data_IF_488665220494
#
_entry.id   IF_488665220494
#
_cell.length_a   1.000
_cell.length_b   1.000
_cell.length_c   1.000
_cell.angle_alpha   90.00
_cell.angle_beta   90.00
_cell.angle_gamma   90.00
#
_symmetry.space_group_name_H-M   'P 1'
#
loop_
_entity.id
_entity.type
_entity.pdbx_description
1 polymer ?
#
# COMPACT_ATOMS: atom_id res chain seq x y z
N UNK A 1 22.36 8.63 -33.19
CA UNK A 1 21.13 7.68 -33.14
C UNK A 1 20.42 7.99 -31.82
N UNK A 2 18.94 8.21 -31.96
CA UNK A 2 17.94 8.56 -30.49
C UNK A 2 17.43 6.99 -30.06
N UNK A 3 17.96 6.50 -29.08
CA UNK A 3 17.26 5.30 -28.91
C UNK A 3 16.02 5.92 -28.22
N UNK A 4 15.02 5.52 -29.06
CA UNK A 4 13.82 5.15 -28.57
C UNK A 4 13.47 3.91 -27.79
N UNK A 5 13.07 4.84 -26.48
CA UNK A 5 12.64 3.85 -25.04
C UNK A 5 11.39 3.38 -25.63
N UNK A 6 11.54 1.77 -26.21
CA UNK A 6 9.97 1.19 -26.73
C UNK A 6 9.28 1.65 -24.96
N UNK A 7 7.99 2.14 -25.47
CA UNK A 7 6.98 2.02 -24.35
C UNK A 7 6.83 0.79 -24.09
N UNK A 8 6.62 0.16 -22.84
CA UNK A 8 6.29 -1.44 -22.18
C UNK A 8 5.03 -1.56 -23.02
N UNK A 9 4.94 -2.28 -23.79
CA UNK A 9 3.57 -2.72 -24.14
C UNK A 9 2.82 -3.52 -23.01
N UNK A 10 1.79 -2.81 -22.20
CA UNK A 10 0.98 -3.25 -21.07
C UNK A 10 0.57 -4.86 -22.29
N UNK A 11 0.61 -5.74 -21.45
CA UNK A 11 -0.03 -6.90 -21.95
C UNK A 11 -1.70 -6.89 -22.21
N UNK A 12 -2.16 -7.47 -22.66
CA UNK A 12 -3.71 -7.69 -22.62
C UNK A 12 -4.33 -8.64 -21.37
N UNK A 13 -3.83 -7.86 -20.31
CA UNK A 13 -3.88 -8.45 -19.25
C UNK A 13 -5.29 -8.44 -18.55
N UNK A 14 -5.57 -7.15 -19.20
CA UNK A 14 -6.88 -6.32 -18.42
C UNK A 14 -8.07 -6.21 -19.73
N UNK A 15 -9.10 -7.22 -19.55
CA UNK A 15 -10.02 -7.03 -20.65
C UNK A 15 -11.16 -6.00 -20.61
N UNK A 16 -11.27 -5.62 -21.68
CA UNK A 16 -12.39 -4.16 -22.07
C UNK A 16 -13.35 -4.23 -21.00
N UNK A 17 -14.03 -5.52 -21.07
CA UNK A 17 -14.61 -5.60 -20.17
C UNK A 17 -14.58 -5.34 -18.45
N UNK A 18 -13.86 -5.56 -18.01
CA UNK A 18 -13.45 -4.91 -16.70
C UNK A 18 -13.34 -3.68 -16.41
N UNK A 19 -13.04 -2.70 -17.40
CA UNK A 19 -12.62 -1.13 -17.48
C UNK A 19 -14.03 -1.11 -17.81
N UNK A 20 -14.93 -1.52 -18.28
CA UNK A 20 -16.33 -1.14 -18.43
C UNK A 20 -17.08 -0.92 -17.26
N UNK A 21 -16.96 -2.09 -16.55
CA UNK A 21 -17.25 -2.27 -15.31
C UNK A 21 -16.84 -1.78 -13.93
N UNK A 22 -15.57 -0.81 -14.22
CA UNK A 22 -15.40 -0.15 -12.87
C UNK A 22 -16.00 1.37 -13.66
N UNK A 23 -16.06 1.60 -15.04
CA UNK A 23 -16.95 3.08 -15.51
C UNK A 23 -18.39 2.73 -14.75
N UNK A 24 -18.72 1.52 -15.20
CA UNK A 24 -20.83 1.60 -15.04
C UNK A 24 -20.55 1.70 -12.91
N UNK A 25 -19.77 0.84 -12.63
CA UNK A 25 -19.85 0.60 -10.55
C UNK A 25 -19.89 2.14 -10.46
N UNK A 26 -18.74 3.20 -11.10
CA UNK A 26 -18.54 4.61 -10.82
C UNK A 26 -19.42 5.75 -11.92
N UNK A 27 -20.40 5.23 -12.06
CA UNK A 27 -21.23 5.82 -13.16
C UNK A 27 -21.65 7.06 -12.67
N UNK A 28 -21.72 8.66 -13.34
CA UNK A 28 -21.68 9.89 -13.07
C UNK A 28 -20.83 10.24 -12.35
N UNK A 29 -19.31 9.72 -12.22
CA UNK A 29 -18.30 10.32 -11.47
C UNK A 29 -17.06 9.94 -12.50
N UNK A 30 -16.31 11.46 -12.47
CA UNK A 30 -15.25 11.53 -12.84
C UNK A 30 -13.59 11.28 -12.06
N UNK A 31 -13.14 10.48 -11.35
CA UNK A 31 -12.54 10.47 -10.19
C UNK A 31 -11.05 10.34 -10.78
N UNK A 32 -9.98 11.11 -10.37
CA UNK A 32 -8.72 11.30 -10.61
C UNK A 32 -8.49 9.46 -10.26
N UNK A 33 -7.77 9.21 -10.93
CA UNK A 33 -6.75 8.06 -10.87
C UNK A 33 -5.21 8.01 -10.65
N UNK A 34 -5.45 7.41 -9.39
CA UNK A 34 -4.32 7.57 -9.00
C UNK A 34 -3.48 6.01 -8.42
N UNK A 35 -2.75 5.91 -8.72
CA UNK A 35 -1.11 4.95 -8.98
C UNK A 35 -0.95 4.47 -7.61
N UNK A 36 -0.57 3.37 -6.72
CA UNK A 36 0.83 3.33 -5.93
C UNK A 36 2.07 3.62 -6.96
N UNK A 37 3.00 4.47 -6.88
CA UNK A 37 3.91 4.40 -7.25
C UNK A 37 5.52 4.35 -6.05
N UNK A 38 5.43 2.62 -6.33
CA UNK A 38 6.50 2.52 -5.13
C UNK A 38 7.98 2.68 -5.64
N UNK A 39 8.56 3.03 -4.95
CA UNK A 39 10.56 2.94 -5.18
C UNK A 39 10.83 1.20 -4.84
N UNK A 40 11.03 0.64 -5.35
CA UNK A 40 11.62 -0.45 -5.16
C UNK A 40 13.33 -0.56 -5.35
N UNK A 41 14.04 -2.12 -4.75
CA UNK A 41 15.15 -1.01 -4.42
C UNK A 41 16.23 -2.02 -5.99
N UNK A 42 14.75 -2.59 -6.84
CA UNK A 42 15.48 -2.72 -8.42
C UNK A 42 14.78 -1.33 -9.34
N UNK A 43 14.12 -0.07 -8.75
CA UNK A 43 13.46 0.59 -9.44
C UNK A 43 12.27 0.93 -9.15
N UNK A 44 11.57 1.18 -10.56
CA UNK A 44 10.21 1.96 -9.90
C UNK A 44 9.56 0.87 -10.14
N UNK A 45 8.42 0.51 -9.61
CA UNK A 45 7.51 -0.36 -10.34
C UNK A 45 6.66 0.57 -11.18
N UNK A 46 6.55 -0.46 -12.38
CA UNK A 46 5.55 1.22 -13.95
C UNK A 46 4.20 0.02 -13.46
N UNK A 47 4.10 -0.67 -13.00
CA UNK A 47 2.65 -1.91 -13.56
C UNK A 47 1.63 -1.04 -13.09
N UNK A 48 1.50 -0.06 -11.50
CA UNK A 48 0.53 0.17 -11.51
C UNK A 48 -0.29 1.58 -12.16
N UNK A 49 1.28 1.96 -12.62
CA UNK A 49 0.78 3.25 -12.99
C UNK A 49 0.45 3.29 -14.84
N UNK A 50 0.87 2.50 -15.39
CA UNK A 50 0.79 2.09 -16.58
C UNK A 50 -0.90 1.06 -16.70
N UNK A 51 -1.49 0.91 -15.30
CA UNK A 51 -2.86 0.02 -15.15
C UNK A 51 -3.54 1.52 -15.04
N UNK A 52 -3.01 2.30 -13.89
CA UNK A 52 -3.88 3.81 -13.75
C UNK A 52 -3.73 4.76 -15.05
N UNK A 53 -3.03 4.48 -16.02
CA UNK A 53 -2.95 5.34 -17.36
C UNK A 53 -3.96 4.32 -18.09
N UNK A 54 -3.94 3.43 -18.37
CA UNK A 54 -4.89 2.69 -19.45
C UNK A 54 -6.77 2.79 -18.71
N UNK A 55 -6.88 2.71 -17.29
CA UNK A 55 -8.22 2.93 -16.94
C UNK A 55 -8.55 4.25 -17.19
N UNK A 56 -8.04 5.71 -17.14
CA UNK A 56 -7.98 6.80 -17.41
C UNK A 56 -8.14 7.21 -18.79
N UNK A 57 -7.26 6.56 -19.67
CA UNK A 57 -7.32 6.97 -20.70
C UNK A 57 -8.39 6.10 -21.72
N UNK A 58 -9.41 4.96 -21.16
CA UNK A 58 -9.83 4.54 -21.64
C UNK A 58 -11.72 4.86 -21.26
N UNK A 59 -11.52 5.52 -19.69
CA UNK A 59 -12.74 6.22 -19.32
C UNK A 59 -12.90 7.60 -19.31
N UNK A 60 -11.85 8.23 -20.35
CA UNK A 60 -11.44 9.69 -20.02
C UNK A 60 -11.61 10.51 -18.77
N UNK A 61 -10.92 9.58 -17.69
CA UNK A 61 -10.45 10.59 -16.68
C UNK A 61 -9.39 10.47 -16.59
N UNK A 62 -9.00 11.64 -15.36
CA UNK A 62 -7.46 12.02 -15.21
C UNK A 62 -6.80 11.27 -14.51
N UNK A 63 -5.43 11.12 -14.86
CA UNK A 63 -4.49 10.69 -13.47
C UNK A 63 -3.31 11.06 -12.73
N UNK A 64 -3.35 11.14 -11.87
CA UNK A 64 -2.62 11.45 -10.83
C UNK A 64 -0.84 11.10 -10.55
N UNK A 65 -0.27 11.57 -11.11
CA UNK A 65 1.40 10.67 -10.69
C UNK A 65 2.67 11.51 -9.51
N UNK A 66 1.77 11.95 -8.76
CA UNK A 66 2.09 13.46 -8.22
C UNK A 66 2.06 12.38 -6.97
N UNK A 67 1.46 11.87 -6.95
CA UNK A 67 1.43 10.88 -5.03
C UNK A 67 1.90 9.72 -5.21
N UNK A 68 3.07 9.68 -4.46
CA UNK A 68 3.98 8.67 -4.48
C UNK A 68 4.78 8.06 -3.00
N UNK A 69 4.73 6.47 -2.87
CA UNK A 69 5.19 6.54 -2.09
C UNK A 69 7.01 6.53 -1.31
N UNK A 70 6.79 7.48 -0.44
CA UNK A 70 8.02 8.16 0.25
C UNK A 70 8.83 6.99 0.63
N UNK A 71 8.78 5.41 0.79
CA UNK A 71 9.94 4.96 1.24
C UNK A 71 9.33 3.65 0.80
N UNK A 72 10.87 2.98 0.97
CA UNK A 72 10.90 1.78 0.34
C UNK A 72 10.33 0.84 1.63
N UNK A 73 9.29 -0.13 1.25
CA UNK A 73 8.70 -0.82 1.95
C UNK A 73 8.83 -2.59 0.71
N UNK A 74 9.90 -3.41 1.19
CA UNK A 74 9.62 -4.78 0.81
C UNK A 74 9.22 -5.80 1.09
N UNK A 75 7.97 -5.76 0.50
CA UNK A 75 7.03 -6.98 0.56
C UNK A 75 7.49 -8.23 0.45
N UNK A 76 8.67 -8.57 -1.03
CA UNK A 76 8.81 -9.81 -1.38
C UNK A 76 9.12 -11.01 -0.06
N UNK A 77 8.44 -11.70 0.17
CA UNK A 77 8.89 -12.85 1.10
C UNK A 77 8.44 -12.25 2.43
N UNK A 78 8.13 -11.35 2.51
CA UNK A 78 7.75 -10.51 3.59
C UNK A 78 6.52 -11.36 4.40
N UNK A 79 6.56 -11.80 5.51
CA UNK A 79 5.42 -12.47 6.61
C UNK A 79 4.60 -11.18 6.89
N UNK A 80 3.15 -11.79 7.47
CA UNK A 80 2.22 -10.84 7.69
C UNK A 80 2.89 -9.88 8.82
N UNK A 81 3.86 -9.71 9.91
CA UNK A 81 4.24 -8.91 10.89
C UNK A 81 5.13 -8.21 10.28
N UNK A 82 5.74 -8.56 9.22
CA UNK A 82 6.97 -7.74 8.86
C UNK A 82 5.86 -6.27 7.89
N UNK A 83 5.38 -6.75 7.00
CA UNK A 83 3.90 -6.28 6.14
C UNK A 83 3.28 -4.95 7.28
N UNK A 84 2.77 -5.36 8.51
CA UNK A 84 2.09 -4.76 9.75
C UNK A 84 3.30 -3.91 10.32
N UNK A 85 4.32 -4.39 10.58
CA UNK A 85 5.61 -3.29 10.78
C UNK A 85 6.28 -2.19 10.15
N UNK A 86 6.13 -2.35 8.45
CA UNK A 86 6.53 -1.24 7.52
C UNK A 86 5.44 -1.12 6.73
N UNK A 87 5.40 0.27 7.56
CA UNK A 87 3.93 1.02 6.61
C UNK A 87 4.33 2.00 5.47
N UNK A 88 3.35 1.58 4.85
CA UNK A 88 4.23 2.44 2.91
C UNK A 88 3.60 3.91 4.14
N UNK A 89 4.38 4.51 3.90
CA UNK A 89 4.56 6.51 3.84
C UNK A 89 4.29 7.30 2.16
N UNK A 90 3.45 7.95 2.42
CA UNK A 90 3.07 8.85 0.57
C UNK A 90 3.37 9.84 1.23
N UNK A 91 3.63 10.72 0.03
CA UNK A 91 3.56 12.31 0.22
C UNK A 91 3.06 12.74 -1.53
N UNK A 92 2.82 13.95 -1.89
CA UNK A 92 2.55 14.39 -2.77
C UNK A 92 1.08 15.34 -2.65
N UNK A 93 0.54 16.33 -3.47
CA UNK A 93 -0.61 17.35 -3.19
C UNK A 93 -1.75 16.35 -3.58
N UNK A 94 -2.53 16.52 -2.60
CA UNK A 94 -4.27 16.04 -3.03
C UNK A 94 -4.99 17.44 -3.20
N UNK A 95 -5.77 17.43 -4.77
CA UNK A 95 -7.12 18.04 -4.89
C UNK A 95 -8.09 17.85 -4.00
N UNK A 96 -8.14 19.20 -3.00
CA UNK A 96 -9.01 19.28 -1.85
C UNK A 96 -10.57 18.68 -2.83
N UNK A 97 -11.60 17.85 -1.93
CA UNK A 97 -12.82 17.72 -2.54
C UNK A 97 -12.80 16.47 -3.54
N UNK A 98 -11.66 16.38 -4.11
CA UNK A 98 -11.69 15.64 -5.44
C UNK A 98 -12.02 14.11 -5.16
N UNK A 99 -12.25 13.20 -5.91
CA UNK A 99 -12.81 11.91 -5.86
C UNK A 99 -11.45 11.00 -6.31
N UNK A 100 -10.73 10.15 -6.00
CA UNK A 100 -9.97 9.24 -6.35
C UNK A 100 -10.26 7.90 -6.40
N UNK A 101 -9.77 7.22 -7.25
CA UNK A 101 -9.66 5.99 -7.72
C UNK A 101 -8.17 5.15 -7.23
N UNK A 102 -8.13 4.52 -6.74
CA UNK A 102 -6.99 4.02 -6.20
C UNK A 102 -6.41 3.14 -7.22
N UNK A 103 -5.16 3.04 -7.46
CA UNK A 103 -4.69 1.94 -8.33
C UNK A 103 -3.43 1.03 -8.36
N UNK A 104 -3.27 0.02 -8.19
CA UNK A 104 -2.61 -1.31 -7.65
C UNK A 104 -2.32 -2.33 -7.87
N UNK A 105 -0.74 -2.74 -8.24
CA UNK A 105 -1.01 -4.25 -9.34
C UNK A 105 -1.07 -5.08 -8.36
N UNK A 106 -1.05 -5.85 -6.73
CA UNK A 106 -1.32 -6.42 -6.07
C UNK A 106 -2.01 -5.86 -4.46
N UNK A 107 -3.03 -6.72 -4.32
CA UNK A 107 -3.66 -6.55 -3.11
C UNK A 107 -3.00 -7.52 -2.09
N UNK A 108 -2.20 -7.56 -1.33
CA UNK A 108 -1.48 -8.60 -0.16
C UNK A 108 -2.39 -8.71 0.86
N UNK A 109 -2.27 -8.01 2.01
CA UNK A 109 -3.24 -7.17 3.58
C UNK A 109 -4.10 -6.34 2.90
N UNK A 110 -3.49 -5.54 2.04
CA UNK A 110 -4.12 -4.30 1.67
C UNK A 110 -3.80 -3.08 2.26
N UNK A 111 -2.86 -2.97 3.27
CA UNK A 111 -2.07 -2.28 4.09
C UNK A 111 -1.54 -0.54 3.26
N UNK A 112 -0.99 -1.46 2.18
CA UNK A 112 -0.35 -0.13 1.44
C UNK A 112 -1.65 0.65 0.86
N UNK A 113 -2.80 -0.13 0.10
CA UNK A 113 -3.74 0.43 -0.12
C UNK A 113 -4.56 1.28 0.60
N UNK A 114 -4.59 1.09 2.19
CA UNK A 114 -5.53 1.42 3.38
C UNK A 114 -4.20 3.24 3.67
N UNK A 115 -3.10 2.88 3.58
CA UNK A 115 -2.30 3.78 4.00
C UNK A 115 -2.02 5.39 3.08
N UNK A 116 -2.47 4.88 1.55
CA UNK A 116 -2.55 5.50 0.75
C UNK A 116 -3.78 6.04 0.73
N UNK A 117 -5.14 5.42 0.78
CA UNK A 117 -6.26 6.17 1.21
C UNK A 117 -6.33 7.25 2.77
N UNK A 118 -5.61 6.44 3.30
CA UNK A 118 -5.53 7.63 4.71
C UNK A 118 -4.68 9.05 4.27
N UNK A 119 -3.50 8.49 3.41
CA UNK A 119 -3.04 9.71 2.80
C UNK A 119 -4.21 10.99 2.29
N UNK A 120 -4.79 10.62 1.28
CA UNK A 120 -5.64 11.10 0.12
C UNK A 120 -6.61 11.98 1.07
N UNK A 121 -7.26 10.87 2.19
CA UNK A 121 -8.57 11.63 2.83
C UNK A 121 -7.73 12.59 3.63
N UNK A 122 -6.81 12.59 4.61
CA UNK A 122 -6.06 13.40 5.02
C UNK A 122 -6.19 14.26 5.04
N UNK A 123 -5.73 14.60 3.42
CA UNK A 123 -5.36 16.44 2.66
C UNK A 123 -6.94 16.40 1.68
N UNK A 124 -8.07 16.15 2.33
CA UNK A 124 -9.12 16.61 1.71
C UNK A 124 -10.26 15.77 0.46
N UNK A 125 -9.39 14.83 -0.13
CA UNK A 125 -9.84 14.28 -1.01
C UNK A 125 -10.46 13.17 -0.91
N UNK A 126 -11.66 12.39 -1.37
CA UNK A 126 -12.05 11.44 -1.25
C UNK A 126 -12.00 10.27 -2.15
N UNK A 127 -11.81 9.44 -1.40
CA UNK A 127 -10.99 7.86 -2.11
C UNK A 127 -12.42 6.91 -2.66
N UNK A 128 -12.73 6.95 -3.68
CA UNK A 128 -14.36 6.09 -3.72
C UNK A 128 -14.15 4.72 -4.86
N UNK A 129 -12.98 4.73 -4.51
CA UNK A 129 -12.72 2.96 -5.22
C UNK A 129 -11.17 2.78 -5.25
N UNK A 130 -10.96 0.83 -5.57
CA UNK A 130 -9.50 0.53 -5.40
C UNK A 130 -9.69 -0.17 -6.17
N UNK A 131 -8.68 -0.68 -7.67
CA UNK A 131 -8.60 -1.40 -8.75
C UNK A 131 -7.38 -2.20 -8.24
N UNK A 132 -7.36 -3.24 -8.78
CA UNK A 132 -5.83 -4.40 -8.55
C UNK A 132 -5.86 -5.66 -9.77
N UNK A 133 -4.89 -5.36 -10.46
CA UNK A 133 -4.47 -6.35 -11.47
C UNK A 133 -4.87 -7.95 -10.82
N UNK A 134 -4.00 -7.80 -9.25
CA UNK A 134 -4.07 -9.68 -8.95
C UNK A 134 -4.29 -8.92 -7.50
N UNK A 135 -4.17 -10.00 -6.64
CA UNK A 135 -4.76 -10.09 -4.91
C UNK A 135 -5.32 -11.59 -4.75
N UNK A 136 -5.35 -11.43 -3.21
CA UNK A 136 -5.58 -12.56 -2.42
C UNK A 136 -7.02 -12.71 -2.61
N UNK A 137 -8.32 -13.69 -2.29
CA UNK A 137 -9.33 -13.38 -2.60
C UNK A 137 -10.26 -12.66 -1.00
N UNK A 138 -9.62 -13.06 -0.54
CA UNK A 138 -10.05 -12.64 0.79
C UNK A 138 -9.53 -11.01 1.49
N UNK A 139 -8.59 -10.00 0.35
CA UNK A 139 -8.03 -9.25 0.32
C UNK A 139 -8.42 -7.77 0.07
N UNK A 140 -9.73 -7.53 -0.37
CA UNK A 140 -10.54 -6.85 -1.81
C UNK A 140 -11.39 -5.99 -0.34
N UNK A 141 -11.27 -6.52 1.14
CA UNK A 141 -11.68 -5.64 1.87
C UNK A 141 -10.56 -4.62 2.20
N UNK A 142 -10.68 -3.57 2.09
CA UNK A 142 -9.77 -2.34 2.76
C UNK A 142 -10.32 -1.75 4.12
N UNK A 143 -11.68 -2.03 4.50
CA UNK A 143 -11.72 -1.33 6.07
C UNK A 143 -12.43 -3.08 6.91
N UNK A 144 -11.82 -2.80 8.20
CA UNK A 144 -12.51 -3.63 9.03
C UNK A 144 -13.82 -3.42 9.19
N UNK A 145 -14.62 -4.84 9.30
CA UNK A 145 -15.96 -4.53 9.96
C UNK A 145 -16.29 -3.75 11.80
N UNK A 146 -17.05 -3.50 12.15
CA UNK A 146 -17.46 -3.10 13.62
C UNK A 146 -17.46 -4.80 13.91
N UNK A 147 -18.09 -5.88 13.87
CA UNK A 147 -17.85 -7.41 14.41
C UNK A 147 -16.28 -7.31 14.79
N UNK A 148 -15.45 -7.43 13.69
CA UNK A 148 -14.17 -7.34 13.61
C UNK A 148 -13.18 -6.49 14.54
N UNK A 149 -13.49 -5.45 14.49
CA UNK A 149 -13.30 -4.38 15.67
C UNK A 149 -13.75 -4.29 16.49
N UNK A 150 -14.28 -4.86 17.03
CA UNK A 150 -15.26 -5.63 18.45
C UNK A 150 -14.69 -6.74 18.84
N UNK A 151 -14.35 -7.83 18.16
CA UNK A 151 -13.97 -8.89 18.86
C UNK A 151 -12.27 -8.81 18.76
N UNK A 152 -11.22 -8.20 17.91
CA UNK A 152 -10.18 -7.18 18.00
C UNK A 152 -9.75 -6.70 19.22
N UNK A 153 -10.21 -5.76 19.73
CA UNK A 153 -10.65 -5.04 20.84
C UNK A 153 -11.00 -5.69 22.31
N UNK A 154 -11.70 -7.06 22.30
CA UNK A 154 -12.16 -7.70 22.72
C UNK A 154 -10.67 -8.62 23.18
N UNK A 155 -10.04 -9.12 22.13
CA UNK A 155 -8.87 -9.67 22.66
C UNK A 155 -7.58 -9.28 22.70
N UNK A 156 -7.31 -7.90 21.86
CA UNK A 156 -5.77 -6.81 22.86
C UNK A 156 -6.37 -5.85 22.38
N UNK A 157 -7.10 -5.38 23.31
CA UNK A 157 -8.00 -4.03 23.26
C UNK A 157 -6.83 -3.24 23.96
N UNK A 158 -5.84 -3.64 24.69
CA UNK A 158 -4.51 -2.82 25.55
C UNK A 158 -3.53 -2.61 24.67
N UNK A 159 -3.97 -3.45 23.31
CA UNK A 159 -2.74 -3.39 22.69
C UNK A 159 -2.74 -1.46 21.79
N UNK A 160 -4.21 -1.50 21.57
CA UNK A 160 -4.43 -0.62 20.73
C UNK A 160 -4.00 0.70 20.97
N UNK A 161 -3.85 1.07 21.96
CA UNK A 161 -2.98 2.36 22.94
C UNK A 161 -1.73 2.44 22.50
N UNK A 162 -0.74 1.17 22.63
CA UNK A 162 0.55 0.62 21.92
C UNK A 162 0.34 1.35 20.18
N UNK A 163 -0.59 0.34 19.87
CA UNK A 163 -0.67 0.60 18.39
C UNK A 163 -0.73 1.81 17.57
N UNK A 164 -1.52 2.76 18.36
CA UNK A 164 -1.85 4.14 17.95
C UNK A 164 -0.54 5.01 18.56
N UNK A 165 0.10 5.05 19.60
CA UNK A 165 1.54 5.61 20.02
C UNK A 165 2.65 5.19 18.63
N UNK A 166 2.21 3.70 17.80
CA UNK A 166 3.33 3.22 17.44
C UNK A 166 3.06 3.44 15.89
N UNK A 167 1.83 3.67 15.22
CA UNK A 167 1.93 3.50 14.27
C UNK A 167 1.19 4.65 13.71
N UNK A 168 0.25 5.84 14.26
CA UNK A 168 -0.41 7.25 14.48
C UNK A 168 -1.97 7.07 14.16
N UNK A 169 -2.26 5.35 14.14
CA UNK A 169 -3.47 5.37 13.78
C UNK A 169 -4.41 4.17 14.76
N UNK A 170 -5.46 4.50 14.89
CA UNK A 170 -5.96 3.00 15.81
C UNK A 170 -6.78 1.43 15.30
N UNK A 171 -7.33 0.58 15.51
CA UNK A 171 -7.53 -0.78 14.93
C UNK A 171 -8.64 -0.37 13.94
N UNK A 172 -9.33 0.68 13.95
CA UNK A 172 -10.42 1.18 13.19
C UNK A 172 -9.82 1.16 11.94
N UNK A 173 -8.86 1.94 11.86
CA UNK A 173 -8.07 1.63 10.10
C UNK A 173 -7.21 0.67 9.83
N UNK A 174 -7.31 -0.29 10.57
CA UNK A 174 -6.88 -2.12 9.92
C UNK A 174 -7.94 -1.98 8.53
N UNK A 175 -7.38 -2.90 7.80
CA UNK A 175 -7.88 -3.39 6.73
C UNK A 175 -8.53 -5.18 7.46
N UNK A 176 -9.59 -5.25 6.60
CA UNK A 176 -10.38 -6.82 7.08
C UNK A 176 -8.87 -8.13 7.20
N UNK A 177 -7.60 -7.97 6.69
CA UNK A 177 -6.77 -9.04 6.26
C UNK A 177 -5.75 -8.76 7.76
N UNK A 178 -5.81 -7.93 7.95
CA UNK A 178 -4.59 -6.80 9.27
C UNK A 178 -4.78 -7.42 10.73
N UNK A 179 -6.65 -6.95 10.52
CA UNK A 179 -7.36 -7.05 11.67
C UNK A 179 -7.60 -8.87 12.08
N UNK A 180 -7.90 -9.83 11.28
CA UNK A 180 -7.88 -10.75 10.92
C UNK A 180 -6.43 -11.68 11.41
N UNK A 181 -5.21 -11.29 11.05
CA UNK A 181 -4.05 -11.50 11.27
C UNK A 181 -3.53 -11.46 12.94
N UNK A 182 -4.17 -9.79 13.09
CA UNK A 182 -3.92 -9.42 14.64
C UNK A 182 -4.47 -10.72 15.75
N UNK A 183 -5.69 -10.52 15.21
CA UNK A 183 -7.31 -11.79 15.92
C UNK A 183 -5.93 -12.93 15.95
N UNK A 184 -5.86 -13.64 15.00
CA UNK A 184 -5.29 -14.81 15.22
C UNK A 184 -4.08 -15.15 16.33
N UNK A 185 -3.10 -14.30 16.14
CA UNK A 185 -2.32 -14.11 16.95
C UNK A 185 -2.42 -14.33 18.71
N UNK A 186 -1.81 -15.06 19.25
CA UNK A 186 -1.88 -15.58 20.78
C UNK A 186 -2.35 -14.62 21.53
N UNK A 187 -0.99 -13.26 21.61
CA UNK A 187 -1.93 -12.09 23.21
C UNK A 187 -0.72 -10.88 22.66
N UNK A 188 -1.22 -9.58 22.88
CA UNK A 188 -0.68 -9.35 23.19
C UNK A 188 0.77 -8.73 22.79
N UNK A 189 1.43 -9.16 23.74
CA UNK A 189 2.77 -9.06 23.71
C UNK A 189 3.64 -9.91 22.65
N UNK A 190 2.40 -11.40 22.23
CA UNK A 190 3.51 -11.35 21.15
C UNK A 190 3.52 -10.50 19.73
N UNK A 191 2.47 -9.68 19.44
CA UNK A 191 2.26 -9.20 18.84
C UNK A 191 3.19 -7.91 19.09
N UNK A 192 3.62 -7.34 20.23
CA UNK A 192 4.87 -6.07 20.16
C UNK A 192 5.99 -6.72 19.84
N UNK A 193 6.37 -7.94 20.84
CA UNK A 193 7.54 -8.77 20.67
C UNK A 193 7.70 -8.92 19.26
N UNK A 194 7.36 -9.75 17.59
CA UNK A 194 7.33 -9.57 16.66
C UNK A 194 7.36 -8.56 15.99
N UNK A 195 6.64 -7.34 16.39
CA UNK A 195 6.77 -5.94 15.69
C UNK A 195 8.16 -5.25 16.05
N UNK A 196 8.78 -5.38 17.02
CA UNK A 196 10.04 -4.67 17.32
C UNK A 196 10.77 -5.77 16.87
N UNK A 197 10.92 -7.26 16.69
CA UNK A 197 12.07 -7.87 16.08
C UNK A 197 11.81 -7.51 14.41
N UNK A 198 11.19 -7.53 14.02
CA UNK A 198 10.94 -6.94 12.69
C UNK A 198 11.87 -5.31 12.37
N UNK A 199 11.94 -4.26 13.21
CA UNK A 199 12.04 -3.39 13.30
C UNK A 199 13.61 -2.97 13.88
N UNK A 200 13.71 -3.90 14.71
CA UNK A 200 15.68 -4.29 15.08
C UNK A 200 16.26 -4.94 13.82
N UNK A 201 15.64 -5.84 13.15
CA UNK A 201 16.05 -6.35 11.94
C UNK A 201 16.41 -5.55 10.97
N UNK A 202 15.54 -4.45 10.41
CA UNK A 202 15.53 -3.33 9.77
C UNK A 202 17.02 -2.80 10.05
N UNK A 203 17.38 -2.04 11.24
CA UNK A 203 18.05 -1.01 11.86
C UNK A 203 19.26 -1.96 11.85
N UNK A 204 19.68 -3.52 11.80
CA UNK A 204 20.75 -3.94 12.09
C UNK A 204 21.51 -4.37 10.77
N UNK A 205 20.65 -4.33 9.77
CA UNK A 205 20.76 -4.54 8.35
C UNK A 205 21.56 -3.23 7.26
N UNK A 206 21.79 -1.99 8.47
CA UNK A 206 22.10 -1.17 8.00
C UNK A 206 24.23 -0.39 8.54
N UNK A 207 24.24 -1.47 9.02
CA UNK A 207 25.53 -1.41 9.98
C UNK A 207 26.54 -1.93 9.27
N UNK A 208 26.26 -3.09 8.12
CA UNK A 208 27.70 -3.93 7.91
C UNK A 208 27.85 -2.93 6.19
N UNK A 209 28.28 -1.79 6.10
CA UNK A 209 28.97 -1.22 5.03
C UNK A 209 30.43 -1.29 5.77
N UNK A 210 31.52 -2.05 5.47
CA UNK A 210 32.70 -2.71 5.93
C UNK A 210 33.35 -0.95 5.23
N UNK A 211 34.33 -0.65 6.34
CA UNK A 211 35.41 0.03 5.81
C UNK A 211 36.39 -0.62 5.73
N UNK A 212 36.72 -0.89 4.54
CA UNK A 212 38.17 -1.28 4.02
C UNK A 212 38.60 -0.75 4.72
N UNK A 213 39.73 -1.26 5.83
CA UNK A 213 40.97 -0.61 6.42
C UNK A 213 42.63 -0.94 5.62
N UNK A 214 42.66 -0.87 4.61
CA UNK A 214 44.30 -1.34 4.29
C UNK A 214 44.57 -1.67 2.30
N UNK A 215 45.34 -0.35 2.19
CA UNK A 215 46.35 -0.73 1.49
C UNK A 215 48.05 0.43 2.14
N UNK A 216 48.44 -0.48 2.86
CA UNK A 216 49.59 -0.07 3.68
C UNK A 216 51.02 -0.34 2.78
N UNK A 217 51.62 0.33 2.21
CA UNK A 217 52.35 0.66 1.50
C UNK A 217 53.55 -0.60 1.37
N UNK A 218 53.81 -0.90 0.37
CA UNK A 218 55.23 -1.94 0.04
C UNK A 218 55.71 -1.57 -1.44
#
# INVERSE_FOLDING_TARGET
GTTERKAPTTPAVVKDQTIDAIGAQLAGRRPIVASVHAQESQGVNAIPEALADLIAQRLGWATDATLVQANVVSHTGADGFSRLARQALFDGDVVQGAEYLMVDDFIGQGGTLANFRGHIEARGGKVVGAVSLTGKPFSAKLAITDKQLADLRSKHGELEIWWRARFGFDFHALTESEARYLFRTADAETVRNRIAAVAQAANGGQGEGGVDPGLGLG
#
